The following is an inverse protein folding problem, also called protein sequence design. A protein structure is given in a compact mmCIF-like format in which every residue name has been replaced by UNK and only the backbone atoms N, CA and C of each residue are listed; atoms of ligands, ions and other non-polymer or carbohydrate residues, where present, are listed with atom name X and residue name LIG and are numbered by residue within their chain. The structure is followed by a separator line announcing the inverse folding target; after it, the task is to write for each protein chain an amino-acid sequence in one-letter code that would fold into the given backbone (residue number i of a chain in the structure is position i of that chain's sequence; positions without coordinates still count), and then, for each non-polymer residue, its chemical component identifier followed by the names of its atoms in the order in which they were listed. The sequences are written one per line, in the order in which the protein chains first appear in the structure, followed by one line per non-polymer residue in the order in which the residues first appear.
data_IF_918072312037
#
_entry.id   IF_918072312037
#
_cell.length_a   1.000
_cell.length_b   1.000
_cell.length_c   1.000
_cell.angle_alpha   90.00
_cell.angle_beta   90.00
_cell.angle_gamma   90.00
#
_symmetry.space_group_name_H-M   'P 1'
#
loop_
_entity.id
_entity.type
_entity.pdbx_description
1 polymer ?
#
# COMPACT_ATOMS: atom_id res chain seq x y z
N UNK A 1 48.88 -35.82 -50.48
CA UNK A 1 49.32 -35.07 -49.54
C UNK A 1 47.90 -34.53 -49.05
N UNK A 2 46.81 -35.32 -48.35
CA UNK A 2 45.46 -34.65 -48.02
C UNK A 2 45.38 -34.42 -47.09
N UNK A 3 45.31 -33.42 -46.09
CA UNK A 3 45.06 -32.51 -45.44
C UNK A 3 43.73 -32.48 -44.57
N UNK A 4 43.26 -33.85 -43.22
CA UNK A 4 41.83 -33.34 -43.26
C UNK A 4 42.04 -32.23 -41.96
N UNK A 5 40.98 -31.92 -41.81
CA UNK A 5 40.28 -30.78 -40.95
C UNK A 5 39.78 -31.17 -39.53
N UNK A 6 39.94 -30.14 -38.54
CA UNK A 6 39.99 -31.05 -37.07
C UNK A 6 38.56 -30.41 -36.92
N UNK A 7 37.76 -31.21 -36.29
CA UNK A 7 36.39 -30.77 -35.71
C UNK A 7 36.06 -29.37 -34.59
N UNK A 8 35.55 -28.78 -34.96
CA UNK A 8 34.75 -27.88 -33.72
C UNK A 8 34.17 -28.52 -32.52
N UNK A 9 34.72 -28.30 -31.71
CA UNK A 9 33.79 -28.05 -30.31
C UNK A 9 32.94 -26.99 -29.93
N UNK A 10 31.68 -27.28 -30.14
CA UNK A 10 30.66 -26.31 -29.46
C UNK A 10 30.78 -25.82 -27.94
N UNK A 11 31.11 -24.89 -27.59
CA UNK A 11 30.77 -23.90 -25.85
C UNK A 11 29.69 -23.92 -25.89
N UNK A 12 28.76 -24.52 -24.76
CA UNK A 12 27.55 -24.32 -24.44
C UNK A 12 27.71 -23.21 -23.78
N UNK A 13 27.30 -21.86 -24.04
CA UNK A 13 26.81 -20.93 -22.41
C UNK A 13 25.53 -21.33 -21.95
N UNK A 14 25.99 -21.27 -19.97
CA UNK A 14 24.90 -21.82 -19.35
C UNK A 14 24.54 -20.24 -19.31
N UNK A 15 23.24 -20.41 -19.89
CA UNK A 15 21.95 -20.00 -19.20
C UNK A 15 21.50 -20.38 -17.71
N UNK A 16 21.18 -19.46 -17.08
CA UNK A 16 20.53 -20.00 -15.42
C UNK A 16 19.09 -20.74 -16.20
N UNK A 17 19.17 -22.12 -15.74
CA UNK A 17 17.88 -22.53 -15.72
C UNK A 17 16.54 -22.13 -15.09
N UNK A 18 15.71 -21.81 -15.51
CA UNK A 18 13.86 -21.19 -14.93
C UNK A 18 14.29 -22.42 -13.38
N UNK A 19 13.72 -21.74 -12.36
CA UNK A 19 13.56 -22.23 -11.14
C UNK A 19 12.30 -22.83 -11.47
N UNK A 20 12.10 -24.17 -10.95
CA UNK A 20 10.85 -25.04 -11.17
C UNK A 20 9.94 -24.78 -10.33
N UNK A 21 8.56 -23.87 -11.02
CA UNK A 21 7.26 -23.76 -11.39
C UNK A 21 6.25 -24.04 -9.58
N UNK A 22 7.12 -24.83 -9.29
CA UNK A 22 6.16 -25.95 -8.11
C UNK A 22 6.94 -26.01 -6.64
N UNK A 23 7.49 -25.45 -6.43
CA UNK A 23 7.99 -25.12 -4.78
C UNK A 23 7.72 -23.36 -4.29
N UNK A 24 6.96 -23.66 -3.46
CA UNK A 24 5.95 -22.53 -2.45
C UNK A 24 7.22 -21.46 -1.82
N UNK A 25 6.43 -20.56 -2.15
CA UNK A 25 8.09 -19.40 -1.46
C UNK A 25 8.05 -20.29 0.24
N UNK A 26 9.03 -20.53 0.64
CA UNK A 26 9.60 -20.38 2.11
C UNK A 26 9.67 -19.26 2.94
N UNK A 27 8.76 -18.84 3.35
CA UNK A 27 8.84 -17.39 4.14
C UNK A 27 9.87 -17.94 5.46
N UNK A 28 10.36 -16.73 5.75
CA UNK A 28 11.71 -16.70 6.97
C UNK A 28 11.42 -15.40 7.14
N UNK A 29 11.39 -15.87 9.01
CA UNK A 29 11.19 -14.26 9.64
C UNK A 29 13.03 -13.91 9.50
N UNK A 30 12.88 -12.33 9.25
CA UNK A 30 14.23 -11.98 8.81
C UNK A 30 14.49 -10.90 10.39
N UNK A 31 13.27 -10.10 10.25
CA UNK A 31 13.50 -8.71 11.33
C UNK A 31 12.21 -8.47 12.12
N UNK A 32 12.33 -7.76 13.14
CA UNK A 32 10.88 -6.80 13.66
C UNK A 32 11.80 -5.76 13.85
N UNK A 33 10.86 -4.47 13.89
CA UNK A 33 11.31 -3.08 13.73
C UNK A 33 10.02 -2.53 14.98
N UNK A 34 10.61 -2.31 15.68
CA UNK A 34 10.01 -1.79 17.22
C UNK A 34 9.81 -1.78 18.36
N UNK A 35 9.09 -1.77 19.48
CA UNK A 35 9.01 -2.39 20.71
C UNK A 35 8.68 -3.87 20.58
N UNK A 36 8.87 -4.64 21.09
CA UNK A 36 8.65 -6.13 21.32
C UNK A 36 7.68 -6.16 22.30
N UNK A 37 6.13 -6.39 21.89
CA UNK A 37 5.09 -6.61 23.04
C UNK A 37 6.22 -7.87 24.61
N UNK A 38 5.55 -6.93 25.64
CA UNK A 38 6.13 -7.60 27.31
C UNK A 38 5.93 -9.20 27.28
N UNK A 39 7.40 -9.96 27.10
CA UNK A 39 6.84 -11.51 27.08
C UNK A 39 5.94 -11.62 28.38
N UNK A 40 5.30 -12.50 27.66
CA UNK A 40 4.21 -13.39 28.74
C UNK A 40 5.29 -14.11 29.33
N UNK A 41 6.43 -13.83 30.47
CA UNK A 41 7.32 -14.17 31.31
C UNK A 41 6.39 -14.29 32.70
N UNK A 42 5.94 -15.51 33.09
CA UNK A 42 5.39 -15.36 34.48
C UNK A 42 5.90 -14.58 35.79
N UNK A 43 4.77 -13.43 36.25
CA UNK A 43 4.66 -13.60 37.57
C UNK A 43 3.18 -13.10 38.16
N UNK A 44 2.95 -13.99 38.89
CA UNK A 44 1.98 -14.35 39.52
C UNK A 44 2.16 -12.85 40.38
N UNK A 45 0.89 -11.97 40.07
CA UNK A 45 0.30 -11.48 40.59
C UNK A 45 -0.50 -10.16 39.42
N UNK A 46 -1.94 -10.36 39.73
CA UNK A 46 -2.65 -9.63 39.20
C UNK A 46 -2.63 -7.91 38.46
N UNK A 47 -3.25 -8.20 37.46
CA UNK A 47 -3.50 -6.68 36.73
C UNK A 47 -2.79 -5.07 37.13
N UNK A 48 -1.92 -5.38 36.15
CA UNK A 48 -0.82 -4.10 36.15
C UNK A 48 -0.21 -4.66 34.55
N UNK A 49 -0.16 -4.02 33.52
CA UNK A 49 0.19 -4.06 32.49
C UNK A 49 0.37 -4.80 31.20
N UNK A 50 -1.20 -4.06 31.06
CA UNK A 50 -1.45 -3.93 29.31
C UNK A 50 -0.81 -2.96 29.25
N UNK A 51 -0.17 -2.39 28.90
CA UNK A 51 0.85 -0.99 28.80
C UNK A 51 -0.35 -0.93 27.30
N UNK A 52 -1.47 0.18 27.41
CA UNK A 52 -1.63 0.79 26.56
C UNK A 52 -0.88 1.22 25.69
N UNK A 53 -0.62 0.13 24.81
CA UNK A 53 0.55 1.12 23.03
C UNK A 53 -0.66 2.28 23.10
N UNK A 54 0.11 3.25 22.79
CA UNK A 54 -1.01 4.48 22.11
C UNK A 54 -1.15 4.45 21.22
N UNK A 55 -2.34 4.61 20.89
CA UNK A 55 -2.98 4.63 19.21
C UNK A 55 -2.39 5.61 18.48
N UNK A 56 -1.46 6.15 19.02
CA UNK A 56 -0.56 7.01 18.32
C UNK A 56 0.51 6.77 17.49
N UNK A 57 1.11 5.29 17.92
CA UNK A 57 2.40 4.80 17.65
C UNK A 57 1.73 3.79 16.87
N UNK A 58 0.46 3.55 16.26
CA UNK A 58 0.01 2.70 15.50
C UNK A 58 -0.14 2.81 13.95
N UNK A 59 1.04 1.88 13.55
CA UNK A 59 1.65 2.28 11.43
C UNK A 59 0.09 1.98 11.11
N UNK A 60 -0.26 2.88 10.08
CA UNK A 60 -1.19 3.14 9.00
C UNK A 60 -1.04 3.13 8.22
N UNK A 61 0.68 3.01 7.63
CA UNK A 61 0.43 2.45 6.22
C UNK A 61 2.07 2.26 6.11
N UNK A 62 2.27 1.57 5.11
CA UNK A 62 3.68 0.95 4.81
C UNK A 62 4.11 1.30 3.46
N UNK A 63 5.11 1.37 2.71
CA UNK A 63 5.36 1.52 1.43
C UNK A 63 6.91 1.34 1.00
N UNK A 64 7.26 0.52 0.17
CA UNK A 64 8.52 0.31 -0.62
C UNK A 64 8.97 1.61 -1.72
N UNK A 65 10.40 2.16 -1.54
CA UNK A 65 10.63 2.64 -2.44
C UNK A 65 10.54 1.99 -4.00
N UNK A 66 10.79 2.36 -5.35
CA UNK A 66 10.71 1.63 -6.35
C UNK A 66 12.02 0.88 -6.67
N UNK A 67 12.96 1.04 -5.78
CA UNK A 67 14.11 0.31 -5.85
C UNK A 67 13.75 -1.12 -4.82
N UNK A 68 13.07 -0.72 -3.88
CA UNK A 68 13.45 -1.68 -2.57
C UNK A 68 14.72 -1.35 -1.35
N UNK A 69 15.18 -0.59 -1.72
CA UNK A 69 16.62 0.39 -1.05
C UNK A 69 15.69 1.48 -0.13
N UNK A 70 14.61 1.30 0.33
CA UNK A 70 13.96 2.40 1.16
C UNK A 70 12.42 1.79 2.00
N UNK A 71 12.46 1.75 3.13
CA UNK A 71 10.78 1.27 3.54
C UNK A 71 10.33 2.11 4.28
N UNK A 72 9.37 3.21 3.79
CA UNK A 72 8.74 4.01 5.24
C UNK A 72 7.54 3.47 5.55
N UNK A 73 7.50 3.78 6.89
CA UNK A 73 6.04 3.74 7.72
C UNK A 73 5.71 5.03 8.28
N UNK A 74 3.96 5.20 8.16
CA UNK A 74 3.50 6.46 8.55
C UNK A 74 2.94 5.76 9.99
N UNK A 75 2.64 6.75 11.04
CA UNK A 75 1.78 6.14 12.15
C UNK A 75 0.54 7.07 12.21
N UNK A 76 -0.03 7.21 13.66
CA UNK A 76 -1.38 7.51 13.61
C UNK A 76 -1.07 8.57 14.32
N UNK A 77 0.05 9.14 14.96
CA UNK A 77 0.92 10.38 15.24
C UNK A 77 1.11 11.60 14.16
N UNK A 78 1.13 10.69 12.93
CA UNK A 78 1.25 11.56 11.79
C UNK A 78 3.07 11.21 11.42
N UNK A 79 3.83 10.85 12.34
CA UNK A 79 5.17 10.58 11.57
C UNK A 79 5.54 9.83 10.74
N UNK A 80 6.39 10.07 9.96
CA UNK A 80 7.06 9.07 9.22
C UNK A 80 8.19 8.89 9.35
N UNK A 81 8.34 7.20 9.21
CA UNK A 81 9.78 6.68 9.78
C UNK A 81 10.51 6.16 8.43
N UNK A 82 11.75 6.46 7.90
CA UNK A 82 12.31 5.33 6.60
C UNK A 82 13.25 4.68 7.68
N UNK A 83 13.59 3.96 6.79
CA UNK A 83 14.27 2.79 6.85
C UNK A 83 14.97 2.40 5.56
N UNK A 84 16.50 2.27 5.55
CA UNK A 84 17.12 1.75 4.41
C UNK A 84 17.66 0.55 4.39
N UNK A 85 17.70 -0.15 3.32
CA UNK A 85 18.54 -1.36 2.94
C UNK A 85 20.19 -1.27 3.70
N UNK A 86 20.08 -2.17 4.39
CA UNK A 86 21.79 -2.16 4.95
C UNK A 86 22.82 -3.91 5.18
N UNK A 87 21.79 -4.71 3.69
CA UNK A 87 23.00 -5.93 3.37
C UNK A 87 23.99 -5.31 3.04
N UNK A 88 24.12 -4.37 1.75
CA UNK A 88 25.15 -3.79 1.12
C UNK A 88 26.16 -3.56 1.79
N UNK A 89 26.04 -2.92 2.74
CA UNK A 89 27.16 -2.65 3.56
C UNK A 89 28.13 -3.43 4.17
N UNK A 90 27.65 -4.27 4.64
CA UNK A 90 28.91 -5.44 5.12
C UNK A 90 29.84 -6.49 4.27
N UNK A 91 29.39 -6.18 2.56
CA UNK A 91 29.93 -6.62 1.75
C UNK A 91 30.83 -5.45 1.35
N UNK A 92 31.53 -4.82 1.65
CA UNK A 92 32.33 -3.76 1.24
C UNK A 92 33.32 -3.94 2.04
N UNK A 93 33.29 -4.12 3.47
CA UNK A 93 34.32 -4.10 4.51
C UNK A 93 35.05 -5.52 4.88
N UNK A 94 34.37 -6.79 4.68
CA UNK A 94 34.58 -8.10 4.47
C UNK A 94 35.04 -8.79 2.95
N UNK A 95 35.92 -8.95 2.90
CA UNK A 95 36.46 -9.60 1.54
C UNK A 95 35.92 -11.22 2.05
N UNK A 96 34.86 -11.61 2.00
CA UNK A 96 34.19 -13.07 2.43
C UNK A 96 35.16 -14.37 1.56
N UNK A 97 36.22 -15.08 3.07
CA UNK A 97 36.76 -16.05 2.33
C UNK A 97 36.56 -16.91 1.12
N UNK A 98 37.40 -17.17 0.26
CA UNK A 98 36.64 -17.75 -1.05
C UNK A 98 35.65 -18.78 -0.63
N UNK A 99 35.92 -19.71 0.25
CA UNK A 99 35.10 -21.00 1.02
C UNK A 99 33.88 -20.34 1.13
N UNK A 100 33.27 -19.19 1.96
CA UNK A 100 32.37 -18.65 2.22
C UNK A 100 31.58 -18.22 1.58
N UNK A 101 32.12 -18.02 0.40
CA UNK A 101 31.63 -17.70 -1.41
C UNK A 101 31.15 -18.77 -1.92
N UNK A 102 32.08 -20.38 -1.80
CA UNK A 102 31.93 -21.48 -2.38
C UNK A 102 30.40 -22.02 -1.65
N UNK A 103 30.40 -21.68 -0.15
CA UNK A 103 29.36 -22.14 0.43
C UNK A 103 28.20 -21.48 0.24
N UNK A 104 28.42 -19.80 0.05
CA UNK A 104 27.13 -19.03 -0.92
C UNK A 104 26.62 -19.63 -1.59
N UNK A 105 27.60 -20.14 -2.75
CA UNK A 105 27.00 -20.73 -3.35
C UNK A 105 26.04 -21.93 -4.20
N UNK A 106 25.94 -22.47 -2.73
CA UNK A 106 24.82 -23.46 -2.59
C UNK A 106 24.15 -23.16 -1.01
N UNK A 107 24.19 -21.84 -0.65
CA UNK A 107 23.01 -21.43 0.25
C UNK A 107 22.44 -19.97 0.05
N UNK A 108 21.26 -19.89 -0.53
CA UNK A 108 20.81 -18.69 -0.79
C UNK A 108 20.82 -17.31 -0.35
N UNK A 109 21.29 -15.99 -1.40
CA UNK A 109 21.46 -14.97 -0.61
C UNK A 109 20.73 -14.73 1.05
N UNK A 110 21.84 -14.18 1.80
CA UNK A 110 20.90 -13.62 2.82
C UNK A 110 19.53 -12.68 2.90
N UNK A 111 18.67 -12.72 3.47
CA UNK A 111 17.16 -11.93 3.34
C UNK A 111 17.90 -10.50 3.75
N UNK A 112 17.45 -9.42 3.06
CA UNK A 112 17.13 -8.12 3.22
C UNK A 112 17.44 -8.01 4.56
N UNK A 113 18.21 -6.56 5.05
CA UNK A 113 18.07 -6.36 6.29
C UNK A 113 17.60 -4.68 6.14
N UNK A 114 16.85 -4.15 7.16
CA UNK A 114 16.50 -2.66 7.22
C UNK A 114 16.84 -1.81 8.38
N UNK A 115 17.35 -0.99 8.43
CA UNK A 115 18.25 0.01 9.56
C UNK A 115 17.40 1.41 9.35
N UNK A 116 17.25 1.36 10.63
CA UNK A 116 17.01 2.96 10.86
C UNK A 116 17.17 3.97 10.00
N UNK A 117 16.73 5.11 9.09
CA UNK A 117 17.38 6.08 8.42
C UNK A 117 17.36 7.07 9.06
N UNK A 118 16.04 7.47 9.34
CA UNK A 118 15.52 8.87 9.59
C UNK A 118 13.95 9.09 10.06
N UNK A 119 13.48 9.60 10.81
CA UNK A 119 11.79 9.93 11.26
C UNK A 119 11.78 11.64 10.84
N UNK A 120 11.01 11.83 10.82
CA UNK A 120 10.38 13.52 10.66
C UNK A 120 8.50 13.74 10.79
N UNK A 121 8.10 14.57 11.18
CA UNK A 121 7.00 14.87 11.87
C UNK A 121 6.34 15.65 10.18
N UNK A 122 5.17 14.44 9.70
CA UNK A 122 4.89 14.69 8.49
C UNK A 122 3.37 15.49 8.40
N UNK A 123 2.73 15.75 9.61
CA UNK A 123 1.09 15.90 9.75
C UNK A 123 1.52 16.56 11.15
N UNK A 124 0.90 17.70 10.99
CA UNK A 124 0.00 17.67 12.92
C UNK A 124 -1.11 17.92 12.90
N UNK A 125 -1.81 17.73 14.23
CA UNK A 125 -3.48 17.90 14.72
C UNK A 125 -3.63 19.55 14.20
N UNK A 126 -4.56 19.90 13.45
CA UNK A 126 -4.97 21.03 13.16
C UNK A 126 -6.13 21.62 14.50
N UNK A 127 -5.32 22.04 15.06
CA UNK A 127 -6.05 22.72 15.81
C UNK A 127 -7.59 23.48 15.66
N UNK A 128 -8.65 22.89 15.93
CA UNK A 128 -9.74 23.53 16.16
C UNK A 128 -9.71 25.26 16.17
N UNK A 129 -9.70 25.59 16.25
CA UNK A 129 -10.40 27.33 16.72
C UNK A 129 -11.65 27.24 16.66
N UNK A 130 -12.12 27.85 17.99
CA UNK A 130 -13.68 27.92 18.23
C UNK A 130 -14.35 28.35 17.42
N UNK A 131 -15.17 28.07 16.20
CA UNK A 131 -16.36 28.55 15.71
C UNK A 131 -17.51 27.09 15.54
N UNK A 132 -17.70 26.86 16.21
CA UNK A 132 -19.31 25.87 16.49
C UNK A 132 -19.63 25.26 17.46
N UNK A 133 -19.15 25.63 18.95
CA UNK A 133 -19.75 25.24 19.78
C UNK A 133 -21.12 25.82 20.72
N UNK A 134 -22.42 24.75 19.62
CA UNK A 134 -23.46 24.88 21.15
C UNK A 134 -24.29 23.77 20.42
N UNK A 135 -23.76 22.69 21.77
CA UNK A 135 -25.08 21.85 22.13
C UNK A 135 -24.53 20.06 21.09
N UNK A 136 -23.59 19.27 21.34
CA UNK A 136 -23.38 17.56 20.96
C UNK A 136 -23.30 17.52 23.01
N UNK A 137 -24.43 17.23 23.34
CA UNK A 137 -24.43 15.80 24.53
C UNK A 137 -22.96 14.95 24.59
N UNK A 138 -22.35 14.55 25.85
CA UNK A 138 -21.63 13.92 26.09
C UNK A 138 -21.98 12.84 25.27
N UNK A 139 -21.31 11.01 24.68
CA UNK A 139 -21.41 10.04 24.77
C UNK A 139 -21.60 9.80 22.91
N UNK A 140 -20.49 9.99 22.53
CA UNK A 140 -20.00 9.41 21.62
C UNK A 140 -19.00 9.94 20.56
N UNK A 141 -17.41 8.96 21.15
CA UNK A 141 -16.65 9.46 20.19
C UNK A 141 -16.08 9.45 19.06
N UNK A 142 -16.24 10.93 18.36
CA UNK A 142 -15.63 10.84 17.22
C UNK A 142 -14.29 11.26 17.04
N UNK A 143 -13.22 9.83 16.93
CA UNK A 143 -11.85 10.36 16.62
C UNK A 143 -11.45 10.62 15.50
N UNK A 144 -10.62 11.68 15.19
CA UNK A 144 -10.06 12.38 14.32
C UNK A 144 -9.31 10.70 13.72
N UNK A 145 -9.75 10.39 12.48
CA UNK A 145 -9.35 9.39 11.45
C UNK A 145 -8.31 10.39 10.53
N UNK A 146 -7.02 10.07 10.98
CA UNK A 146 -5.88 10.67 9.78
C UNK A 146 -6.11 9.76 8.58
N UNK A 147 -6.23 11.02 7.31
CA UNK A 147 -6.20 10.66 5.66
C UNK A 147 -4.68 9.12 6.17
N UNK A 148 -5.13 7.99 5.25
CA UNK A 148 -4.17 7.64 4.40
C UNK A 148 -2.46 8.16 4.47
N UNK A 149 -1.44 8.22 5.56
CA UNK A 149 -0.18 9.04 4.65
C UNK A 149 0.46 7.58 3.43
N UNK A 150 -0.50 8.17 2.46
CA UNK A 150 0.08 7.47 1.13
C UNK A 150 1.48 8.05 0.89
N UNK A 151 2.34 7.17 0.53
CA UNK A 151 3.84 7.81 0.24
C UNK A 151 4.55 7.27 -0.80
N UNK A 152 3.92 7.87 -1.68
CA UNK A 152 4.18 7.51 -3.00
C UNK A 152 5.83 7.77 -3.27
N UNK A 153 6.52 6.91 -2.96
CA UNK A 153 8.04 6.63 -3.41
C UNK A 153 8.49 6.12 -4.89
N UNK A 154 7.35 6.38 -5.32
CA UNK A 154 7.51 5.72 -6.82
C UNK A 154 8.14 6.62 -7.86
N UNK A 155 8.74 7.65 -7.61
CA UNK A 155 9.82 8.60 -8.38
C UNK A 155 11.28 7.81 -8.46
N UNK A 156 12.02 7.43 -9.52
CA UNK A 156 13.53 6.67 -8.97
C UNK A 156 14.10 7.91 -8.69
N UNK A 157 14.40 7.74 -7.30
CA UNK A 157 15.44 8.37 -6.45
C UNK A 157 16.82 8.59 -7.32
N UNK A 158 16.91 9.57 -8.55
CA UNK A 158 18.12 9.70 -9.28
C UNK A 158 18.47 11.35 -8.73
N UNK A 159 19.65 11.28 -7.74
CA UNK A 159 20.63 12.34 -8.20
C UNK A 159 20.58 13.60 -8.24
N UNK A 160 20.03 14.08 -7.21
CA UNK A 160 20.82 14.84 -6.05
C UNK A 160 20.94 15.23 -4.82
N UNK A 161 21.21 14.40 -3.94
CA UNK A 161 22.08 14.41 -2.47
C UNK A 161 22.93 14.99 -2.76
N UNK A 162 22.92 16.48 -2.09
CA UNK A 162 24.27 17.11 -2.55
C UNK A 162 24.65 16.72 -1.51
N UNK A 163 25.98 16.44 -1.41
CA UNK A 163 27.50 16.21 -0.19
C UNK A 163 27.84 17.32 -0.18
N UNK A 164 27.30 18.14 0.64
CA UNK A 164 27.97 19.70 0.87
C UNK A 164 29.41 19.80 1.45
N UNK A 165 30.39 19.66 0.60
CA UNK A 165 31.71 19.64 0.97
C UNK A 165 31.63 21.27 1.90
N UNK A 166 32.21 21.24 3.13
CA UNK A 166 32.94 22.97 3.40
C UNK A 166 33.13 23.98 3.00
N UNK A 167 32.06 25.24 2.70
CA UNK A 167 33.11 26.78 2.06
C UNK A 167 31.90 27.34 2.97
N UNK A 168 32.89 28.57 3.20
CA UNK A 168 32.65 29.48 4.27
C UNK A 168 32.22 30.89 3.71
N UNK A 169 30.47 31.38 3.58
CA UNK A 169 30.86 32.73 4.18
C UNK A 169 29.49 33.72 4.28
N UNK A 170 28.87 34.62 4.54
CA UNK A 170 27.99 34.72 5.42
C UNK A 170 26.81 35.70 4.49
N UNK A 171 25.71 35.33 5.54
CA UNK A 171 24.69 36.81 5.58
C UNK A 171 23.48 36.92 4.67
N UNK A 172 22.44 36.60 4.78
CA UNK A 172 21.16 37.33 4.71
C UNK A 172 20.03 36.85 5.54
N UNK A 173 19.78 37.19 6.18
CA UNK A 173 17.82 37.21 7.29
C UNK A 173 17.31 36.05 7.52
N UNK A 174 17.08 35.53 7.78
CA UNK A 174 15.43 35.14 8.72
C UNK A 174 14.46 34.65 8.44
N UNK A 175 14.06 33.60 8.20
CA UNK A 175 12.64 33.10 8.79
C UNK A 175 12.74 31.82 9.18
N UNK A 176 12.45 31.70 10.69
CA UNK A 176 12.83 30.36 11.21
C UNK A 176 12.12 29.40 10.10
N UNK A 177 13.02 28.55 9.60
CA UNK A 177 12.26 27.00 9.43
C UNK A 177 12.80 25.86 10.37
N UNK A 178 11.79 25.37 10.63
CA UNK A 178 12.02 23.98 11.55
C UNK A 178 12.91 22.82 10.89
N UNK A 179 14.18 22.94 10.81
CA UNK A 179 14.97 22.13 10.21
C UNK A 179 15.35 20.70 11.58
N UNK A 180 13.97 19.62 11.11
CA UNK A 180 14.53 18.81 12.64
C UNK A 180 15.90 18.46 11.91
N UNK A 181 17.04 18.49 12.45
CA UNK A 181 18.19 17.67 12.78
C UNK A 181 18.14 16.14 13.12
N UNK A 182 18.37 15.31 12.71
CA UNK A 182 18.46 14.17 13.25
C UNK A 182 19.20 12.99 12.11
N UNK A 183 20.04 12.32 12.93
CA UNK A 183 21.29 11.74 13.04
C UNK A 183 21.46 10.63 11.46
N UNK A 184 23.12 10.68 10.97
CA UNK A 184 23.48 10.40 9.94
C UNK A 184 22.82 11.35 8.50
N UNK A 185 23.02 12.58 8.62
CA UNK A 185 23.32 13.28 7.68
C UNK A 185 22.08 13.35 6.42
N UNK A 186 21.03 12.92 7.16
CA UNK A 186 19.21 13.06 5.96
C UNK A 186 19.14 13.55 6.81
N UNK A 187 18.36 14.59 5.97
CA UNK A 187 17.54 15.98 6.46
C UNK A 187 16.13 15.73 5.62
N UNK A 188 14.67 15.81 6.47
CA UNK A 188 13.80 15.93 5.39
C UNK A 188 12.87 17.02 5.59
N UNK A 189 12.51 17.63 4.34
CA UNK A 189 12.16 19.04 4.25
C UNK A 189 10.73 18.72 3.24
N UNK A 190 9.85 19.10 4.45
CA UNK A 190 8.46 19.19 3.04
C UNK A 190 8.47 20.18 1.91
N UNK A 191 8.66 20.04 0.75
CA UNK A 191 8.85 20.79 -0.42
C UNK A 191 7.57 21.46 -0.25
N UNK A 192 6.14 20.87 -0.83
CA UNK A 192 5.06 21.10 -1.50
C UNK A 192 3.91 20.72 0.01
N UNK A 193 2.95 21.42 -0.21
CA UNK A 193 1.74 21.10 0.37
C UNK A 193 0.92 21.31 -0.64
N UNK A 194 -0.13 20.28 -0.45
CA UNK A 194 -1.75 20.39 -1.17
C UNK A 194 -2.61 20.41 -0.42
N UNK A 195 -2.94 21.16 -0.31
CA UNK A 195 -4.41 21.68 0.96
C UNK A 195 -5.78 22.10 0.20
N UNK A 196 -7.09 21.76 1.27
CA UNK A 196 -8.15 21.88 1.07
C UNK A 196 -8.68 21.95 -0.05
N UNK A 197 -8.38 20.75 -1.11
CA UNK A 197 -9.24 20.77 -2.39
C UNK A 197 -10.44 19.10 -1.92
N UNK A 198 -10.28 18.94 -0.95
CA UNK A 198 -11.13 17.13 -0.12
C UNK A 198 -12.09 18.35 0.53
N UNK A 199 -13.59 17.50 0.47
CA UNK A 199 -14.04 18.01 1.79
C UNK A 199 -14.74 16.96 2.79
N UNK A 200 -14.32 15.86 2.32
CA UNK A 200 -14.06 14.55 2.97
C UNK A 200 -13.10 14.22 3.45
N UNK A 201 -12.50 12.33 3.24
CA UNK A 201 -11.42 11.89 4.13
C UNK A 201 -10.76 11.26 3.28
N UNK A 202 -9.48 11.55 2.54
CA UNK A 202 -8.54 11.04 1.52
C UNK A 202 -8.15 9.62 1.99
N UNK A 203 -8.69 9.00 1.21
CA UNK A 203 -9.01 7.28 1.40
C UNK A 203 -7.44 6.82 0.35
N UNK A 204 -7.27 7.89 -0.67
CA UNK A 204 -5.98 7.11 -1.61
C UNK A 204 -5.54 8.51 -2.38
N UNK A 205 -3.80 8.08 -2.41
CA UNK A 205 -3.24 9.02 -3.47
C UNK A 205 -2.58 7.59 -4.05
N UNK A 206 -2.12 8.22 -5.64
CA UNK A 206 -1.69 7.64 -6.79
C UNK A 206 -1.05 8.64 -7.83
N UNK A 207 -0.11 8.22 -8.02
CA UNK A 207 1.49 9.17 -8.69
C UNK A 207 0.86 8.27 -9.97
N UNK A 208 0.95 9.36 -10.90
CA UNK A 208 0.77 8.77 -12.74
C UNK A 208 1.81 8.54 -13.22
N UNK A 209 2.28 7.64 -13.97
CA UNK A 209 3.54 7.05 -14.66
C UNK A 209 3.87 8.11 -16.01
N UNK A 210 2.97 9.62 -15.74
CA UNK A 210 3.74 10.60 -16.58
C UNK A 210 5.16 11.18 -15.66
N UNK A 211 5.55 10.97 -14.56
CA UNK A 211 6.05 11.63 -13.49
C UNK A 211 6.06 13.37 -13.17
N UNK A 212 4.86 13.83 -13.80
CA UNK A 212 4.40 15.11 -13.41
C UNK A 212 3.11 15.21 -12.81
N UNK A 213 2.05 14.47 -12.87
CA UNK A 213 0.97 14.35 -12.04
C UNK A 213 0.60 13.29 -11.22
N UNK A 214 -0.27 13.69 -10.31
CA UNK A 214 -1.23 12.16 -9.37
C UNK A 214 -2.50 12.57 -8.95
N UNK A 215 -3.53 11.67 -8.45
CA UNK A 215 -4.46 11.88 -8.15
C UNK A 215 -4.77 11.70 -6.62
N UNK A 216 -5.77 12.37 -5.88
CA UNK A 216 -5.87 12.06 -4.43
C UNK A 216 -7.47 11.87 -4.70
N UNK A 217 -8.23 11.02 -3.78
CA UNK A 217 -9.48 10.70 -3.91
C UNK A 217 -9.82 10.86 -2.73
N UNK A 218 -10.51 11.26 -2.46
CA UNK A 218 -11.96 10.95 -1.22
C UNK A 218 -13.35 10.46 -1.34
N UNK A 219 -14.28 10.06 -0.63
CA UNK A 219 -15.87 9.51 -0.16
C UNK A 219 -16.45 10.33 -1.66
N UNK A 220 -16.49 11.36 -2.45
CA UNK A 220 -17.18 11.00 -3.21
C UNK A 220 -16.34 12.19 -4.52
N UNK A 221 -15.10 12.34 -4.28
CA UNK A 221 -14.08 13.27 -5.47
C UNK A 221 -12.81 12.38 -5.68
N UNK A 222 -12.33 12.41 -7.45
CA UNK A 222 -10.79 12.10 -7.60
C UNK A 222 -10.52 13.43 -8.04
N UNK A 223 -9.64 14.19 -7.35
CA UNK A 223 -8.86 15.11 -7.79
C UNK A 223 -7.53 15.05 -8.37
N UNK A 224 -6.99 15.52 -9.67
CA UNK A 224 -6.12 15.31 -10.01
C UNK A 224 -5.26 16.74 -10.16
N UNK A 225 -3.45 16.03 -9.80
CA UNK A 225 -3.02 17.42 -9.44
C UNK A 225 -1.59 17.18 -10.41
N UNK A 226 -0.99 18.44 -10.40
CA UNK A 226 0.21 18.41 -10.69
C UNK A 226 1.03 18.80 -9.71
N UNK A 227 2.42 17.56 -9.88
CA UNK A 227 3.38 18.15 -8.64
C UNK A 227 4.07 19.23 -8.17
N UNK A 228 4.33 20.00 -9.35
CA UNK A 228 4.41 21.49 -9.38
C UNK A 228 3.94 22.25 -8.82
N UNK A 229 2.23 22.28 -8.90
CA UNK A 229 1.07 23.53 -8.90
C UNK A 229 0.20 22.88 -7.83
N UNK A 230 0.70 23.47 -6.55
CA UNK A 230 -0.06 23.14 -5.43
C UNK A 230 -1.31 23.93 -4.88
N UNK A 231 -1.58 25.35 -5.66
CA UNK A 231 -2.55 26.09 -5.61
C UNK A 231 -4.36 25.84 -6.29
N UNK A 232 -3.92 24.70 -7.02
CA UNK A 232 -4.92 23.84 -8.50
C UNK A 232 -4.93 22.71 -8.19
N UNK A 233 -6.23 22.14 -8.54
CA UNK A 233 -6.51 20.46 -8.77
C UNK A 233 -7.69 20.60 -9.57
N UNK A 234 -7.88 19.56 -10.62
CA UNK A 234 -8.89 19.61 -11.07
C UNK A 234 -9.33 18.45 -11.00
N UNK A 235 -11.15 18.68 -10.46
CA UNK A 235 -11.55 17.32 -10.43
C UNK A 235 -11.97 16.62 -11.62
N UNK A 236 -11.67 14.97 -11.55
CA UNK A 236 -12.25 14.46 -12.60
C UNK A 236 -13.01 13.35 -12.78
N UNK A 237 -13.47 13.22 -10.92
CA UNK A 237 -14.96 12.26 -10.96
C UNK A 237 -15.71 13.30 -9.81
N UNK A 238 -16.85 13.37 -9.95
CA UNK A 238 -17.93 14.06 -8.47
C UNK A 238 -18.78 12.95 -8.43
N UNK A 239 -18.95 12.22 -7.53
CA UNK A 239 -20.19 11.26 -7.71
C UNK A 239 -20.91 12.02 -6.51
N UNK A 240 -20.95 13.01 -5.69
CA UNK A 240 -21.47 14.30 -4.83
C UNK A 240 -23.15 13.98 -5.77
N UNK A 241 -24.30 13.88 -5.07
CA UNK A 241 -25.38 13.84 -4.73
C UNK A 241 -26.08 14.84 -5.14
N UNK A 242 -27.05 15.61 -5.27
CA UNK A 242 -27.85 16.91 -5.21
C UNK A 242 -27.93 17.37 -3.91
N UNK A 243 -28.67 16.40 -3.20
CA UNK A 243 -29.00 16.58 -1.98
C UNK A 243 -27.81 15.12 -0.95
N UNK A 244 -27.58 15.41 0.22
CA UNK A 244 -26.54 14.75 0.74
C UNK A 244 -27.06 13.60 1.36
N UNK A 245 -29.05 13.64 1.52
CA UNK A 245 -29.61 12.88 2.43
C UNK A 245 -29.69 11.52 1.63
N UNK A 246 -29.48 11.48 0.48
CA UNK A 246 -29.51 10.38 0.07
C UNK A 246 -28.51 9.30 -0.74
N UNK A 247 -27.55 9.85 0.09
CA UNK A 247 -26.77 9.09 0.67
C UNK A 247 -27.06 7.99 1.74
N UNK A 248 -27.99 8.77 2.84
CA UNK A 248 -28.42 8.04 3.65
C UNK A 248 -30.06 7.51 4.12
N UNK A 249 -30.56 7.92 3.23
CA UNK A 249 -31.90 7.81 3.01
C UNK A 249 -32.37 6.29 1.92
N UNK A 250 -31.91 5.35 2.37
CA UNK A 250 -31.94 4.13 2.48
C UNK A 250 -33.25 3.72 3.21
N UNK A 251 -34.37 3.87 2.00
CA UNK A 251 -35.82 3.62 2.62
C UNK A 251 -35.87 2.39 2.02
N UNK A 252 -36.01 1.41 2.38
CA UNK A 252 -36.65 0.18 2.03
C UNK A 252 -37.38 -0.22 0.87
N UNK A 253 -37.70 0.77 0.10
CA UNK A 253 -38.74 0.89 -0.83
C UNK A 253 -38.28 1.04 -2.10
N UNK A 254 -36.78 1.49 -2.25
CA UNK A 254 -36.62 1.96 -4.38
C UNK A 254 -36.32 0.05 -4.06
N UNK A 255 -37.25 -0.13 -5.29
CA UNK A 255 -37.33 -0.56 -6.45
C UNK A 255 -36.39 -0.05 -7.31
N UNK A 256 -35.86 0.79 -7.51
CA UNK A 256 -35.48 1.31 -8.61
C UNK A 256 -34.50 1.12 -9.72
N UNK A 257 -34.31 1.23 -10.74
CA UNK A 257 -33.52 0.74 -11.51
C UNK A 257 -31.75 0.97 -10.45
N UNK A 258 -30.95 -0.14 -11.06
CA UNK A 258 -29.96 -0.56 -9.78
C UNK A 258 -28.78 0.79 -10.27
N UNK A 259 -28.77 1.50 -11.13
CA UNK A 259 -27.81 2.93 -11.54
C UNK A 259 -28.25 3.71 -11.02
N UNK A 260 -28.93 4.22 -10.21
CA UNK A 260 -29.02 5.48 -9.39
C UNK A 260 -29.42 5.52 -7.69
N UNK A 261 -28.68 3.95 -7.60
CA UNK A 261 -28.38 4.06 -6.04
C UNK A 261 -26.91 4.70 -5.33
N UNK A 262 -27.06 5.39 -4.33
CA UNK A 262 -26.05 5.99 -3.84
C UNK A 262 -24.55 5.32 -4.19
N UNK A 263 -23.18 6.24 -4.10
CA UNK A 263 -22.28 5.64 -4.00
C UNK A 263 -20.91 5.96 -3.67
N UNK A 264 -20.14 5.38 -2.83
CA UNK A 264 -18.76 6.61 -2.09
C UNK A 264 -17.42 5.57 -2.98
N UNK A 265 -16.58 6.44 -3.26
CA UNK A 265 -15.13 6.19 -3.46
C UNK A 265 -14.94 5.75 -1.97
N UNK A 266 -13.80 4.37 -2.40
CA UNK A 266 -12.94 3.37 -1.36
C UNK A 266 -11.58 3.80 -1.89
N UNK A 267 -11.34 3.38 -2.95
CA UNK A 267 -9.81 3.42 -3.32
C UNK A 267 -10.00 3.95 -4.83
N UNK A 268 -8.49 4.44 -5.58
CA UNK A 268 -7.89 5.07 -6.53
C UNK A 268 -6.77 4.87 -6.53
N UNK A 269 -6.57 4.11 -8.01
CA UNK A 269 -4.48 3.99 -8.62
C UNK A 269 -5.05 4.17 -9.88
N UNK A 270 -3.68 5.15 -10.37
CA UNK A 270 -3.57 4.79 -11.95
C UNK A 270 -2.83 3.45 -12.30
N UNK A 271 -3.15 3.44 -13.42
CA UNK A 271 -2.45 2.08 -14.62
C UNK A 271 -0.82 2.66 -14.38
N UNK A 272 0.29 1.49 -13.97
CA UNK A 272 1.46 1.38 -13.80
C UNK A 272 2.37 2.11 -14.57
N UNK A 273 1.53 1.81 -16.34
CA UNK A 273 2.36 1.88 -17.59
C UNK A 273 1.46 2.84 -18.66
N UNK A 274 0.55 3.25 -18.19
CA UNK A 274 -0.89 4.01 -19.29
C UNK A 274 -1.28 5.07 -18.47
N UNK A 275 -0.11 6.35 -18.89
CA UNK A 275 -0.93 7.46 -18.05
C UNK A 275 -2.22 8.36 -18.35
N UNK A 276 -3.19 7.69 -18.77
CA UNK A 276 -4.66 7.97 -19.20
C UNK A 276 -5.45 7.29 -18.47
N UNK A 277 -5.02 5.79 -17.65
CA UNK A 277 -6.05 4.73 -17.09
C UNK A 277 -6.04 4.71 -15.91
N UNK A 278 -6.70 5.01 -15.19
CA UNK A 278 -7.33 5.37 -13.46
C UNK A 278 -7.99 4.14 -13.26
N UNK A 279 -7.99 3.32 -12.32
CA UNK A 279 -9.11 2.78 -12.25
C UNK A 279 -9.55 3.04 -10.66
N UNK A 280 -10.70 2.94 -10.10
CA UNK A 280 -11.47 3.54 -8.29
C UNK A 280 -12.32 2.11 -8.58
N UNK A 281 -12.23 1.45 -6.84
CA UNK A 281 -13.07 0.76 -6.13
C UNK A 281 -13.91 1.61 -5.85
N UNK A 282 -15.57 0.91 -5.30
CA UNK A 282 -16.56 1.68 -4.36
C UNK A 282 -17.09 1.18 -3.54
N UNK A 283 -17.97 1.01 -2.55
CA UNK A 283 -18.50 0.89 -1.49
C UNK A 283 -19.41 -0.28 -2.12
N UNK A 284 -20.04 -0.20 -3.31
CA UNK A 284 -20.98 -1.43 -3.93
C UNK A 284 -20.25 -2.37 -4.51
N UNK A 285 -19.08 -2.66 -4.64
CA UNK A 285 -18.00 -3.61 -4.81
C UNK A 285 -18.12 -3.71 -6.79
N UNK A 286 -18.40 -2.10 -6.73
CA UNK A 286 -17.83 -1.64 -8.27
C UNK A 286 -16.69 -1.17 -8.30
N UNK A 287 -16.26 -1.69 -9.45
CA UNK A 287 -14.77 -1.40 -10.11
C UNK A 287 -14.65 -0.34 -11.36
N UNK A 288 -14.60 0.75 -11.29
CA UNK A 288 -14.60 1.30 -12.54
C UNK A 288 -13.12 1.50 -13.15
N UNK A 289 -13.13 1.26 -14.01
CA UNK A 289 -12.04 2.00 -15.43
C UNK A 289 -11.98 2.98 -15.90
N UNK A 290 -11.70 4.30 -15.95
CA UNK A 290 -11.69 5.34 -16.64
C UNK A 290 -10.68 6.08 -17.60
N UNK A 291 -11.01 6.61 -18.69
CA UNK A 291 -9.32 6.65 -19.63
C UNK A 291 -9.33 8.46 -19.47
N UNK A 292 -8.96 8.81 -19.26
CA UNK A 292 -8.68 10.36 -19.21
C UNK A 292 -8.32 10.73 -20.38
N UNK A 293 -8.50 10.17 -21.58
CA UNK A 293 -8.14 10.92 -22.70
C UNK A 293 -9.44 11.09 -23.34
N UNK A 294 -10.27 10.32 -22.77
CA UNK A 294 -12.08 10.15 -23.42
C UNK A 294 -12.96 10.78 -22.71
N UNK A 295 -13.06 11.38 -21.62
CA UNK A 295 -13.28 12.63 -20.95
C UNK A 295 -12.72 13.05 -19.96
N UNK A 296 -12.62 15.23 -20.12
CA UNK A 296 -12.06 15.41 -18.89
C UNK A 296 -12.47 15.41 -17.50
N UNK A 297 -14.35 14.88 -17.47
CA UNK A 297 -14.81 14.73 -16.23
C UNK A 297 -14.89 13.32 -15.66
N UNK A 298 -14.58 12.34 -16.72
CA UNK A 298 -14.25 11.00 -16.60
C UNK A 298 -15.63 10.53 -16.09
N UNK A 299 -16.50 10.96 -16.24
CA UNK A 299 -18.51 10.63 -16.32
C UNK A 299 -18.69 9.57 -16.50
N UNK A 300 -18.03 8.50 -17.42
CA UNK A 300 -18.07 7.84 -18.34
C UNK A 300 -17.25 6.41 -17.95
N UNK A 301 -17.18 5.64 -17.47
CA UNK A 301 -16.16 4.28 -17.10
C UNK A 301 -16.14 3.80 -18.29
N UNK A 302 -14.90 3.34 -18.59
CA UNK A 302 -14.61 2.82 -19.96
C UNK A 302 -14.93 1.06 -19.91
N UNK A 303 -14.76 0.68 -18.17
CA UNK A 303 -15.07 -0.14 -18.35
C UNK A 303 -15.89 -0.68 -16.32
N UNK A 304 -16.77 -1.51 -16.44
CA UNK A 304 -17.30 -1.60 -15.20
C UNK A 304 -17.34 -2.95 -14.75
N UNK A 305 -16.69 -3.18 -14.30
CA UNK A 305 -16.10 -4.56 -13.73
C UNK A 305 -17.27 -5.15 -12.53
N UNK A 306 -18.06 -5.80 -12.15
CA UNK A 306 -18.80 -6.25 -11.34
C UNK A 306 -19.16 -8.20 -11.34
N UNK A 307 -18.71 -8.65 -10.33
CA UNK A 307 -18.76 -10.40 -10.25
C UNK A 307 -20.53 -10.99 -10.67
N UNK A 308 -20.81 -11.10 -11.52
CA UNK A 308 -22.10 -11.14 -12.03
C UNK A 308 -22.67 -12.94 -11.41
N UNK A 309 -21.52 -12.96 -11.82
CA UNK A 309 -21.69 -14.74 -11.29
C UNK A 309 -21.66 -15.52 -9.99
N UNK A 310 -21.06 -14.54 -8.66
CA UNK A 310 -21.94 -14.66 -7.63
C UNK A 310 -23.57 -15.02 -7.34
N UNK A 311 -23.89 -15.83 -6.90
CA UNK A 311 -25.19 -15.99 -6.94
C UNK A 311 -25.75 -14.77 -6.39
N UNK A 312 -27.31 -14.38 -7.17
CA UNK A 312 -27.94 -13.27 -6.69
C UNK A 312 -28.15 -13.24 -5.47
N UNK A 313 -27.70 -12.57 -4.23
CA UNK A 313 -27.96 -12.35 -3.12
C UNK A 313 -28.88 -11.24 -2.81
N UNK A 314 -29.60 -11.67 -1.92
CA UNK A 314 -31.03 -9.93 -1.76
C UNK A 314 -29.68 -9.36 -1.48
N UNK A 315 -29.94 -7.71 -2.14
CA UNK A 315 -29.55 -6.63 -1.62
C UNK A 315 -29.89 -6.53 -0.30
N UNK A 316 -29.08 -6.48 0.51
CA UNK A 316 -28.87 -6.18 2.28
C UNK A 316 -28.02 -5.13 2.39
N UNK A 317 -28.33 -4.77 3.45
CA UNK A 317 -27.01 -4.03 3.79
C UNK A 317 -26.21 -4.52 4.39
N UNK A 318 -26.19 -6.06 4.84
CA UNK A 318 -24.65 -6.92 5.19
C UNK A 318 -23.91 -7.03 3.73
N UNK A 319 -24.88 -7.64 2.83
CA UNK A 319 -24.28 -7.69 1.59
C UNK A 319 -23.47 -6.77 0.77
N UNK A 320 -23.84 -5.79 0.91
CA UNK A 320 -23.39 -3.98 1.00
C UNK A 320 -21.74 -3.84 1.69
N UNK A 321 -22.05 -4.18 2.63
CA UNK A 321 -20.75 -3.80 3.53
C UNK A 321 -19.39 -5.24 3.23
N UNK A 322 -19.97 -6.32 3.11
CA UNK A 322 -18.87 -7.86 3.16
C UNK A 322 -18.61 -7.16 1.32
N UNK A 323 -18.99 -6.15 0.38
CA UNK A 323 -18.60 -6.13 -1.48
C UNK A 323 -18.19 -4.86 -1.49
N UNK A 324 -18.06 -4.41 -0.60
CA UNK A 324 -17.01 -2.73 -0.17
C UNK A 324 -15.68 -3.15 -0.94
N UNK A 325 -15.12 -2.61 -1.96
CA UNK A 325 -13.98 -2.62 -1.83
C UNK A 325 -12.98 -2.14 -1.23
N UNK A 326 -11.69 -2.41 -0.51
CA UNK A 326 -11.23 -1.94 0.67
C UNK A 326 -9.89 -1.46 0.24
N UNK A 327 -9.37 -2.26 -0.71
CA UNK A 327 -8.47 -1.92 -1.62
C UNK A 327 -8.12 -2.55 -3.18
N UNK A 328 -6.92 -2.06 -4.01
CA UNK A 328 -7.25 -1.89 -5.21
C UNK A 328 -5.81 -1.84 -5.72
N UNK A 329 -5.42 -3.04 -6.22
CA UNK A 329 -3.71 -2.74 -6.76
C UNK A 329 -4.23 -3.19 -7.89
N UNK A 330 -2.76 -2.69 -8.83
CA UNK A 330 -2.64 -2.85 -10.24
C UNK A 330 -1.37 -4.17 -10.25
N UNK A 331 -1.46 -5.46 -11.19
CA UNK A 331 -0.08 -5.68 -11.58
C UNK A 331 1.01 -4.81 -11.87
N UNK A 332 1.95 -5.32 -11.96
CA UNK A 332 3.30 -4.59 -12.29
C UNK A 332 3.33 -4.47 -14.00
N UNK A 333 2.57 -5.53 -14.61
CA UNK A 333 2.28 -5.60 -16.17
C UNK A 333 1.01 -4.83 -16.65
N UNK A 334 0.26 -4.50 -15.68
CA UNK A 334 -0.88 -3.42 -15.68
C UNK A 334 -2.29 -4.58 -16.58
N UNK A 335 -2.00 -5.39 -16.73
CA UNK A 335 -2.91 -6.43 -17.01
C UNK A 335 -4.40 -6.79 -16.83
N UNK A 336 -3.76 -6.97 -15.59
CA UNK A 336 -4.60 -7.93 -14.26
C UNK A 336 -5.08 -6.31 -12.92
N UNK A 337 -5.78 -6.46 -12.47
CA UNK A 337 -5.92 -5.65 -11.44
C UNK A 337 -6.59 -6.47 -10.09
N UNK A 338 -6.08 -6.26 -9.14
CA UNK A 338 -6.38 -7.14 -7.71
C UNK A 338 -7.32 -6.29 -7.11
N UNK A 339 -8.28 -6.65 -6.22
CA UNK A 339 -8.88 -6.13 -5.60
C UNK A 339 -9.88 -7.15 -4.39
N UNK A 340 -9.35 -6.28 -3.10
CA UNK A 340 -10.07 -6.89 -1.93
C UNK A 340 -11.37 -6.44 -1.33
N UNK A 341 -12.22 -7.36 -1.39
CA UNK A 341 -13.37 -7.18 -0.39
C UNK A 341 -13.08 -8.04 0.61
N UNK A 342 -13.93 -7.98 1.81
CA UNK A 342 -13.85 -8.21 3.28
C UNK A 342 -13.81 -10.37 3.25
N UNK A 343 -14.15 -10.42 2.44
CA UNK A 343 -14.53 -11.88 2.19
C UNK A 343 -13.44 -12.69 0.87
N UNK A 344 -13.36 -11.73 0.11
CA UNK A 344 -12.64 -12.32 -0.99
C UNK A 344 -11.28 -11.21 -1.92
N UNK A 345 -10.39 -12.24 -1.73
CA UNK A 345 -9.59 -11.34 -2.79
C UNK A 345 -9.67 -11.84 -4.08
N UNK A 346 -10.26 -10.94 -5.40
CA UNK A 346 -10.64 -11.29 -6.72
C UNK A 346 -8.94 -10.45 -7.41
N UNK A 347 -9.22 -11.39 -8.49
CA UNK A 347 -8.01 -11.06 -9.56
C UNK A 347 -8.83 -10.93 -11.09
N UNK A 348 -8.64 -9.70 -11.52
CA UNK A 348 -9.61 -8.95 -12.66
C UNK A 348 -9.14 -9.30 -13.53
N UNK A 349 -9.19 -9.83 -15.16
CA UNK A 349 -8.54 -9.30 -16.34
C UNK A 349 -8.90 -7.96 -16.64
N UNK A 350 -8.49 -6.61 -17.12
CA UNK A 350 -8.73 -5.66 -18.01
C UNK A 350 -9.46 -5.65 -18.63
N UNK A 351 -9.67 -7.00 -20.01
CA UNK A 351 -10.46 -7.46 -21.04
C UNK A 351 -11.75 -7.31 -20.91
N UNK A 352 -11.97 -8.52 -19.01
CA UNK A 352 -13.19 -8.96 -18.90
C UNK A 352 -13.54 -8.70 -17.66
N UNK A 353 -15.22 -7.90 -18.14
CA UNK A 353 -15.51 -7.25 -17.06
C UNK A 353 -16.63 -7.75 -15.89
N UNK A 354 -17.13 -9.03 -16.81
CA UNK A 354 -18.33 -9.54 -16.06
C UNK A 354 -18.12 -10.76 -14.85
N UNK A 355 -16.87 -11.22 -14.76
CA UNK A 355 -16.43 -12.00 -13.94
C UNK A 355 -15.10 -11.72 -13.41
N UNK A 356 -14.62 -12.24 -12.34
CA UNK A 356 -13.21 -12.01 -12.00
C UNK A 356 -12.17 -13.43 -12.62
N UNK A 357 -10.81 -13.42 -13.02
CA UNK A 357 -10.60 -15.02 -13.31
C UNK A 357 -10.12 -15.66 -12.40
N UNK A 358 -9.66 -15.11 -11.06
CA UNK A 358 -10.07 -15.67 -9.88
C UNK A 358 -10.17 -15.36 -8.74
N UNK A 359 -11.33 -16.11 -7.85
CA UNK A 359 -11.49 -15.35 -6.59
C UNK A 359 -10.87 -16.69 -5.28
N UNK A 360 -10.26 -15.63 -4.33
CA UNK A 360 -9.84 -16.47 -3.33
C UNK A 360 -10.28 -16.11 -1.77
N UNK A 361 -10.54 -16.93 -0.98
CA UNK A 361 -11.27 -16.66 0.14
C UNK A 361 -10.94 -16.71 1.08
N UNK A 362 -11.05 -15.36 1.94
CA UNK A 362 -10.31 -14.96 3.09
C UNK A 362 -11.27 -15.74 4.49
N UNK A 363 -10.47 -16.47 5.23
CA UNK A 363 -11.54 -17.26 6.55
C UNK A 363 -11.95 -16.12 7.62
N UNK A 364 -12.86 -16.01 7.52
CA UNK A 364 -14.18 -14.84 8.19
C UNK A 364 -13.87 -15.27 9.56
N UNK A 365 -13.80 -14.04 10.51
CA UNK A 365 -13.84 -14.35 11.99
C UNK A 365 -15.07 -13.15 12.42
N UNK A 366 -15.54 -13.43 13.06
CA UNK A 366 -17.31 -12.59 13.60
C UNK A 366 -16.93 -11.31 13.58
N UNK A 367 -15.86 -10.74 14.33
CA UNK A 367 -15.91 -9.46 15.23
C UNK A 367 -15.77 -8.42 14.49
N UNK A 368 -15.21 -8.41 13.34
CA UNK A 368 -14.77 -7.05 12.99
C UNK A 368 -15.33 -6.77 11.08
N UNK A 369 -16.55 -6.46 10.76
CA UNK A 369 -16.56 -6.39 9.36
C UNK A 369 -16.82 -4.73 8.77
N UNK A 370 -16.21 -3.81 9.43
CA UNK A 370 -15.92 -2.65 9.01
C UNK A 370 -14.68 -2.47 8.47
N UNK A 371 -13.17 -3.70 9.32
CA UNK A 371 -12.08 -3.27 9.16
C UNK A 371 -11.27 -3.56 7.53
N UNK A 372 -10.46 -2.58 7.02
CA UNK A 372 -10.09 -2.65 5.70
C UNK A 372 -8.83 -3.11 5.54
N UNK A 373 -9.07 -4.40 5.01
CA UNK A 373 -7.56 -5.02 4.63
C UNK A 373 -6.92 -4.53 3.01
N UNK A 374 -5.55 -3.77 3.45
CA UNK A 374 -5.27 -4.06 2.40
C UNK A 374 -4.34 -5.41 2.05
N UNK A 375 -3.93 -5.13 0.00
CA UNK A 375 -3.66 -6.27 -0.46
C UNK A 375 -2.62 -5.60 -1.65
N UNK A 376 -1.65 -6.77 -1.94
CA UNK A 376 -0.69 -5.97 -2.66
C UNK A 376 -0.30 -7.54 -3.72
N UNK A 377 0.34 -6.71 -4.88
CA UNK A 377 1.23 -8.12 -5.93
C UNK A 377 2.41 -7.81 -6.03
N UNK A 378 3.22 -9.26 -6.23
CA UNK A 378 4.35 -9.48 -6.27
C UNK A 378 4.37 -8.49 -7.91
N UNK A 379 5.93 -8.49 -8.22
CA UNK A 379 6.75 -7.60 -9.03
C UNK A 379 6.46 -8.42 -10.43
N UNK A 380 6.46 -10.17 -10.12
CA UNK A 380 6.09 -10.67 -11.59
C UNK A 380 4.73 -11.16 -11.76
N UNK A 381 3.91 -10.33 -11.09
CA UNK A 381 2.53 -10.58 -10.91
C UNK A 381 1.80 -11.71 -10.63
N UNK A 382 2.73 -12.98 -10.13
CA UNK A 382 2.24 -14.84 -9.59
C UNK A 382 2.12 -14.88 -8.45
N UNK A 383 2.09 -14.08 -7.58
CA UNK A 383 2.39 -13.93 -6.04
C UNK A 383 1.11 -13.37 -5.56
N UNK A 384 0.45 -12.89 -4.93
CA UNK A 384 -0.32 -11.93 -4.12
C UNK A 384 -0.67 -12.13 -2.94
N UNK A 385 -0.71 -10.73 -2.00
CA UNK A 385 -0.28 -11.45 -0.48
C UNK A 385 -1.97 -10.03 0.36
N UNK A 386 -2.22 -10.59 1.20
CA UNK A 386 -3.09 -9.72 1.86
C UNK A 386 -3.71 -10.00 2.95
N UNK A 387 -4.34 -8.96 4.25
CA UNK A 387 -3.74 -8.87 5.40
C UNK A 387 -4.95 -9.94 5.86
N UNK A 388 -5.06 -10.75 7.51
CA UNK A 388 -6.41 -11.76 7.93
C UNK A 388 -6.16 -11.01 9.45
N UNK A 389 -6.99 -11.69 10.50
CA UNK A 389 -6.94 -11.58 11.79
C UNK A 389 -6.35 -12.17 12.43
N UNK A 390 -5.56 -11.69 13.91
CA UNK A 390 -4.58 -12.64 14.75
C UNK A 390 -3.56 -12.34 14.68
N UNK A 391 -2.78 -11.50 13.70
CA UNK A 391 -1.53 -11.21 13.14
C UNK A 391 -1.28 -12.11 11.92
N UNK A 392 -2.28 -12.53 11.25
CA UNK A 392 -2.08 -13.44 10.14
C UNK A 392 -1.91 -12.70 8.48
N UNK A 393 -1.72 -13.48 7.88
CA UNK A 393 -1.59 -12.90 6.36
C UNK A 393 -1.78 -13.98 5.66
N UNK A 394 -1.85 -13.98 4.54
CA UNK A 394 -2.64 -14.62 3.20
C UNK A 394 -1.50 -14.47 2.21
N UNK A 395 -1.03 -15.35 1.49
CA UNK A 395 0.08 -15.62 0.12
C UNK A 395 -1.19 -16.51 -0.47
N UNK A 396 -1.13 -16.14 -1.94
CA UNK A 396 -2.00 -16.57 -2.90
C UNK A 396 -1.06 -16.65 -4.27
N UNK A 397 -0.67 -17.54 -4.82
CA UNK A 397 -0.54 -17.94 -6.07
C UNK A 397 -1.43 -18.35 -7.32
N UNK A 398 -1.07 -17.32 -8.62
CA UNK A 398 -1.98 -17.16 -9.79
C UNK A 398 -2.33 -18.52 -10.34
N UNK A 399 -0.71 -19.51 -10.14
CA UNK A 399 -0.97 -20.68 -10.96
C UNK A 399 -1.24 -21.67 -9.28
N UNK A 400 -1.99 -22.25 -9.44
CA UNK A 400 -1.89 -23.60 -8.62
C UNK A 400 -3.00 -23.36 -7.64
N UNK A 401 -3.83 -22.48 -7.38
CA UNK A 401 -5.47 -22.02 -6.81
C UNK A 401 -4.86 -22.21 -5.24
N UNK A 402 -3.77 -22.63 -4.79
CA UNK A 402 -3.44 -23.11 -3.38
C UNK A 402 -3.18 -21.40 -2.33
N UNK A 403 -4.39 -21.19 -1.65
CA UNK A 403 -4.03 -19.91 -0.40
C UNK A 403 -3.30 -20.72 0.51
N UNK A 404 -2.34 -20.01 0.84
CA UNK A 404 -1.44 -20.43 2.32
C UNK A 404 -1.87 -19.22 2.98
N UNK A 405 -1.96 -19.47 4.70
CA UNK A 405 -2.13 -18.45 5.94
C UNK A 405 -1.19 -18.81 6.55
N UNK A 406 -0.46 -17.59 7.13
CA UNK A 406 1.13 -17.14 7.63
C UNK A 406 0.48 -16.92 8.75
N UNK A 407 0.63 -17.16 9.99
CA UNK A 407 0.93 -16.21 11.21
C UNK A 407 2.76 -15.67 11.75
N UNK A 408 1.95 -14.11 12.19
CA UNK A 408 3.62 -13.85 12.33
C UNK A 408 4.24 -14.58 13.58
N UNK A 409 3.41 -14.88 14.21
CA UNK A 409 4.10 -15.87 15.25
C UNK A 409 4.62 -17.19 15.18
N UNK A 410 3.98 -17.98 13.47
CA UNK A 410 4.58 -18.87 13.40
C UNK A 410 5.67 -19.18 12.87
N UNK A 411 6.44 -17.90 12.32
CA UNK A 411 7.36 -17.21 11.47
C UNK A 411 8.70 -17.00 13.11
N UNK A 412 8.03 -16.33 13.74
CA UNK A 412 8.44 -15.98 14.68
C UNK A 412 9.19 -16.59 16.11
N UNK A 413 8.63 -18.12 16.47
CA UNK A 413 8.49 -18.75 17.35
C UNK A 413 10.13 -19.37 17.30
N UNK A 414 11.14 -19.26 16.15
CA UNK A 414 12.29 -19.57 16.14
C UNK A 414 13.63 -18.95 16.87
N UNK A 415 12.58 -17.78 17.52
CA UNK A 415 13.49 -17.18 18.39
C UNK A 415 13.95 -17.55 19.94
N UNK A 416 13.84 -18.95 19.85
CA UNK A 416 15.00 -19.11 21.05
C UNK A 416 15.80 -18.90 21.62
N UNK A 417 16.37 -17.96 22.14
CA UNK A 417 18.08 -17.69 22.80
C UNK A 417 18.54 -18.90 22.61
N UNK A 418 19.45 -19.60 21.52
CA UNK A 418 20.56 -20.32 21.82
C UNK A 418 21.17 -20.09 23.27
N UNK A 419 21.05 -20.67 24.32
CA UNK A 419 21.51 -20.89 25.23
C UNK A 419 22.71 -21.95 25.00
#
# INVERSE_FOLDING_TARGET
MSWASPSSSSSSSSYPEPRPSHQLLQWKFSQVLGELPPESGGHRNGLAALQVQDDEDEISAIEFDGGGEYLAAGDNAGRVIIFRRTDGDDAGLHAWPRAELERADFAGAPPPRYGYATEFQSHQPEGRSRKNTRRRRKGEGSRPRWSTAALPLKEPFAERLATKRRGSSADFAERIEKVGDVGDGYSAKCRRVFDRAHEFNINSISNNCDGETFVSADDLRINLWHLEVTSQCFNIVDLKPKDMEDLVARNDTCVGLMDDEPEVITTAEFHPSSCSLLAYGSSRGLLRLVDLRRSALCDKSVRTFQDRGSRPQPHTFFTEIISCITDLKFTDEGRYLLTRDYMNLKLWDLRVETSPVATYKSLYTEDYIFDRFSCCASKDGSSFATGSYRSGWSEVRQQGGNSMQHGIKDHASNLAPDG
#
